data_IF_040185272748
#
_entry.id   IF_040185272748
#
_cell.length_a   1.000
_cell.length_b   1.000
_cell.length_c   1.000
_cell.angle_alpha   90.00
_cell.angle_beta   90.00
_cell.angle_gamma   90.00
#
_symmetry.space_group_name_H-M   'P 1'
#
loop_
_entity.id
_entity.type
_entity.pdbx_description
1 polymer ?
#
# COMPACT_ATOMS: atom_id res chain seq x y z
N UNK A 1 21.63 17.36 -26.68
CA UNK A 1 21.03 17.61 -25.40
C UNK A 1 21.07 16.22 -25.17
N UNK A 2 21.44 16.41 -23.18
CA UNK A 2 21.70 14.97 -22.61
C UNK A 2 20.90 13.84 -23.23
N UNK A 3 20.63 12.74 -23.70
CA UNK A 3 20.17 12.04 -23.54
C UNK A 3 20.64 10.85 -22.45
N UNK A 4 20.51 9.58 -22.93
CA UNK A 4 21.40 8.74 -22.04
C UNK A 4 20.57 7.49 -22.76
N UNK A 5 21.14 6.64 -23.42
CA UNK A 5 21.35 5.20 -23.52
C UNK A 5 20.66 4.09 -22.38
N UNK A 6 20.41 3.63 -22.94
CA UNK A 6 19.97 2.54 -21.99
C UNK A 6 21.21 1.44 -21.33
N UNK A 7 22.71 1.20 -21.90
CA UNK A 7 23.94 1.22 -21.55
C UNK A 7 24.54 2.63 -20.68
N UNK A 8 24.36 3.65 -20.98
CA UNK A 8 24.66 4.92 -20.08
C UNK A 8 23.57 4.75 -18.83
N UNK A 9 22.39 4.27 -18.69
CA UNK A 9 21.85 4.12 -17.70
C UNK A 9 22.02 3.64 -16.36
N UNK A 10 22.84 2.11 -16.36
CA UNK A 10 23.22 2.08 -15.12
C UNK A 10 24.64 2.68 -14.29
N UNK A 11 25.44 3.21 -15.50
CA UNK A 11 26.43 4.09 -15.00
C UNK A 11 26.16 5.41 -13.98
N UNK A 12 24.86 6.33 -14.79
CA UNK A 12 24.26 7.47 -14.12
C UNK A 12 23.32 7.03 -12.73
N UNK A 13 23.01 5.72 -12.74
CA UNK A 13 21.87 5.09 -11.50
C UNK A 13 23.39 4.86 -10.51
N UNK A 14 24.32 4.30 -10.72
CA UNK A 14 25.73 4.17 -9.78
C UNK A 14 26.16 5.14 -9.49
N UNK A 15 26.69 6.28 -10.05
CA UNK A 15 26.57 7.49 -9.43
C UNK A 15 25.83 8.69 -8.87
N UNK A 16 24.39 8.18 -8.79
CA UNK A 16 23.30 8.54 -8.39
C UNK A 16 23.01 8.31 -6.80
N UNK A 17 23.64 6.94 -6.31
CA UNK A 17 23.05 6.18 -5.47
C UNK A 17 23.94 6.47 -3.67
N UNK A 18 24.56 8.00 -3.92
CA UNK A 18 25.23 7.97 -2.72
C UNK A 18 25.40 9.65 -2.60
N UNK A 19 24.11 9.92 -3.46
CA UNK A 19 24.14 11.65 -3.28
C UNK A 19 23.44 12.34 -1.55
N UNK A 20 24.09 13.24 -1.20
CA UNK A 20 23.08 13.89 -0.33
C UNK A 20 21.82 14.35 -0.37
N UNK A 21 21.13 14.72 0.32
CA UNK A 21 19.91 15.58 0.62
C UNK A 21 19.71 16.08 0.14
N UNK A 22 20.98 17.09 0.17
CA UNK A 22 21.00 18.92 -0.22
C UNK A 22 21.44 19.04 -1.52
N UNK A 23 21.80 18.08 -2.52
CA UNK A 23 21.69 18.23 -3.29
C UNK A 23 20.50 17.36 -4.41
N UNK A 24 19.80 16.35 -3.74
CA UNK A 24 18.74 16.09 -3.99
C UNK A 24 17.55 16.83 -3.89
N UNK A 25 17.44 17.66 -2.42
CA UNK A 25 16.78 19.03 -2.47
C UNK A 25 16.70 19.90 -3.31
N UNK A 26 17.93 20.33 -4.26
CA UNK A 26 18.27 21.05 -5.25
C UNK A 26 18.04 20.24 -6.77
N UNK A 27 18.06 19.96 -6.66
CA UNK A 27 17.05 18.97 -7.94
C UNK A 27 15.48 18.57 -8.13
N UNK A 28 15.15 18.53 -7.00
CA UNK A 28 13.51 18.92 -6.46
C UNK A 28 13.25 19.84 -6.65
N UNK A 29 14.03 21.13 -6.31
CA UNK A 29 13.30 22.44 -6.80
C UNK A 29 13.84 22.67 -8.29
N UNK A 30 14.83 22.37 -8.53
CA UNK A 30 14.72 22.40 -10.42
C UNK A 30 13.54 21.98 -11.45
N UNK A 31 13.41 20.21 -10.84
CA UNK A 31 12.27 20.11 -11.66
C UNK A 31 10.92 20.24 -11.13
N UNK A 32 10.53 20.64 -9.73
CA UNK A 32 9.52 21.37 -9.88
C UNK A 32 9.21 22.62 -10.24
N UNK A 33 10.20 23.57 -9.99
CA UNK A 33 9.96 24.69 -11.33
C UNK A 33 9.54 24.46 -12.40
N UNK A 34 10.41 23.57 -13.09
CA UNK A 34 10.00 23.11 -14.83
C UNK A 34 8.25 22.82 -14.64
N UNK A 35 8.11 21.63 -13.42
CA UNK A 35 6.91 21.50 -13.97
C UNK A 35 5.76 22.48 -13.63
N UNK A 36 5.65 23.53 -12.67
CA UNK A 36 4.87 24.57 -12.26
C UNK A 36 5.00 25.29 -13.45
N UNK A 37 5.95 25.99 -14.21
CA UNK A 37 6.10 26.82 -15.34
C UNK A 37 5.24 26.28 -16.95
N UNK A 38 5.30 24.69 -16.71
CA UNK A 38 4.79 23.96 -17.82
C UNK A 38 3.22 23.64 -17.21
N UNK A 39 2.55 24.41 -15.99
CA UNK A 39 1.21 23.86 -15.63
C UNK A 39 1.19 22.64 -15.25
N UNK A 40 1.75 21.89 -14.85
CA UNK A 40 1.91 19.86 -14.68
C UNK A 40 1.41 20.11 -13.02
N UNK A 41 0.95 19.24 -12.99
CA UNK A 41 -0.06 19.44 -11.47
C UNK A 41 1.40 17.83 -10.69
N UNK A 42 2.03 17.88 -10.03
CA UNK A 42 2.71 17.42 -9.11
C UNK A 42 2.69 16.84 -7.71
N UNK A 43 3.17 15.76 -7.61
CA UNK A 43 3.12 15.64 -5.66
C UNK A 43 4.59 14.85 -5.16
N UNK A 44 5.73 15.25 -5.05
CA UNK A 44 6.92 14.26 -4.33
C UNK A 44 5.92 13.29 -3.53
N UNK A 45 6.87 11.92 -3.96
CA UNK A 45 6.21 11.04 -3.20
C UNK A 45 7.07 9.74 -2.65
N UNK A 46 7.39 8.61 -2.69
CA UNK A 46 8.25 8.06 -2.15
C UNK A 46 8.93 8.60 -0.61
N UNK A 47 10.16 8.12 -0.60
CA UNK A 47 11.37 8.20 0.22
C UNK A 47 11.92 9.48 0.85
N UNK A 48 11.78 10.73 -0.31
CA UNK A 48 12.27 11.59 -0.01
C UNK A 48 11.04 12.81 0.35
N UNK A 49 9.96 12.40 0.24
CA UNK A 49 8.66 12.99 0.91
C UNK A 49 8.93 12.57 2.45
N UNK A 50 8.68 11.35 2.89
CA UNK A 50 9.23 11.27 4.08
C UNK A 50 10.70 11.56 5.10
N UNK A 51 11.58 11.67 4.18
CA UNK A 51 13.20 12.43 4.89
C UNK A 51 12.75 13.89 4.73
N UNK A 52 11.95 15.18 4.02
CA UNK A 52 11.59 16.50 3.98
C UNK A 52 10.57 16.21 5.02
N UNK A 53 10.01 15.42 5.82
CA UNK A 53 8.77 15.73 6.84
C UNK A 53 9.85 15.47 8.25
N UNK A 54 10.89 15.04 8.12
CA UNK A 54 12.02 14.72 9.65
C UNK A 54 11.37 13.60 10.15
N UNK A 55 11.66 12.23 9.02
CA UNK A 55 12.05 11.28 9.30
C UNK A 55 13.27 10.64 9.64
N UNK A 56 14.27 11.39 9.45
CA UNK A 56 15.92 10.95 10.00
C UNK A 56 16.64 10.30 8.22
N UNK A 57 15.29 9.59 7.35
CA UNK A 57 15.63 8.84 6.66
C UNK A 57 16.53 8.96 5.60
N UNK A 58 18.00 8.20 5.14
CA UNK A 58 18.27 8.85 3.78
C UNK A 58 17.44 7.98 2.58
N UNK A 59 16.84 8.62 1.26
CA UNK A 59 16.94 8.66 0.10
C UNK A 59 18.09 8.36 -1.44
N UNK A 60 18.14 7.37 -2.03
CA UNK A 60 18.88 7.55 -3.43
C UNK A 60 18.29 8.06 -4.56
N UNK A 61 17.14 8.12 -4.48
CA UNK A 61 16.11 9.10 -5.35
C UNK A 61 15.20 9.59 -5.33
N UNK A 62 14.68 10.91 -5.93
CA UNK A 62 13.31 11.33 -5.71
C UNK A 62 11.96 10.63 -6.82
N UNK A 63 10.78 10.22 -6.17
CA UNK A 63 10.27 10.08 -6.79
C UNK A 63 8.85 11.07 -6.79
N UNK A 64 8.73 11.33 -7.91
CA UNK A 64 7.72 12.48 -8.18
C UNK A 64 6.22 11.70 -8.87
N UNK A 65 5.13 11.94 -8.54
CA UNK A 65 4.10 11.61 -9.06
C UNK A 65 3.46 12.95 -9.84
N UNK A 66 2.89 12.58 -11.35
CA UNK A 66 2.66 13.61 -11.78
C UNK A 66 1.56 13.27 -12.72
N UNK A 67 0.40 14.19 -13.13
CA UNK A 67 -0.38 13.68 -13.64
C UNK A 67 -0.34 13.46 -15.40
N UNK A 68 -1.49 12.82 -15.20
CA UNK A 68 -1.72 11.79 -17.09
C UNK A 68 -1.66 13.21 -17.97
N UNK A 69 -1.84 14.53 -17.93
CA UNK A 69 -1.57 15.42 -18.85
C UNK A 69 -0.80 16.17 -18.19
N UNK A 70 0.73 15.95 -19.24
CA UNK A 70 0.97 15.41 -20.98
C UNK A 70 0.81 14.06 -20.43
N UNK A 71 1.10 13.38 -21.75
CA UNK A 71 1.98 12.33 -22.33
C UNK A 71 2.91 12.39 -21.80
N UNK A 72 3.51 11.04 -21.44
CA UNK A 72 5.25 10.96 -20.98
C UNK A 72 6.01 11.58 -22.26
N UNK A 73 5.99 11.30 -22.97
CA UNK A 73 6.97 11.89 -24.65
C UNK A 73 6.86 13.64 -24.24
N UNK A 74 5.75 14.37 -24.42
CA UNK A 74 5.46 15.16 -24.39
C UNK A 74 5.93 16.21 -22.87
N UNK A 75 5.97 15.23 -21.31
CA UNK A 75 6.35 15.70 -20.36
C UNK A 75 7.40 15.56 -20.19
N UNK A 76 8.80 14.88 -21.03
CA UNK A 76 10.13 14.23 -21.30
C UNK A 76 10.45 15.72 -21.98
N UNK A 77 9.51 16.35 -23.21
CA UNK A 77 9.76 17.87 -23.99
C UNK A 77 9.90 18.77 -22.86
N UNK A 78 9.73 19.10 -21.98
CA UNK A 78 9.57 20.35 -21.06
C UNK A 78 11.06 20.16 -20.46
N UNK A 79 11.65 19.49 -20.57
CA UNK A 79 13.19 19.32 -19.63
C UNK A 79 14.31 19.49 -21.54
N UNK A 80 13.73 19.47 -22.86
CA UNK A 80 14.52 19.19 -23.55
C UNK A 80 15.34 21.02 -23.67
N UNK A 81 14.91 21.64 -22.79
CA UNK A 81 15.94 23.01 -22.96
C UNK A 81 16.91 23.04 -21.75
N UNK A 82 16.80 21.84 -20.67
CA UNK A 82 18.09 21.78 -19.76
C UNK A 82 18.94 20.83 -20.16
N UNK A 83 20.44 21.46 -20.28
CA UNK A 83 21.54 20.96 -20.09
C UNK A 83 22.07 20.00 -19.14
N UNK A 84 21.66 20.54 -17.57
CA UNK A 84 21.91 19.73 -16.85
C UNK A 84 20.83 18.69 -16.32
N UNK A 85 20.08 18.41 -17.15
CA UNK A 85 19.16 16.92 -17.27
C UNK A 85 19.08 16.31 -18.24
N UNK A 86 19.44 15.12 -17.85
CA UNK A 86 19.60 13.55 -18.37
C UNK A 86 18.39 12.98 -18.78
N UNK A 87 17.85 12.66 -19.98
CA UNK A 87 16.41 12.09 -19.80
C UNK A 87 16.48 11.13 -20.83
N UNK A 88 15.69 9.89 -20.74
CA UNK A 88 15.41 8.83 -21.40
C UNK A 88 15.46 9.12 -22.97
N UNK A 89 16.35 8.34 -23.58
CA UNK A 89 16.48 8.72 -25.38
C UNK A 89 15.38 8.30 -26.46
N UNK A 90 14.75 7.10 -25.67
CA UNK A 90 13.72 6.20 -25.92
C UNK A 90 12.73 6.33 -25.21
N UNK A 91 11.88 5.05 -26.25
CA UNK A 91 10.45 4.98 -25.41
C UNK A 91 10.83 3.42 -24.26
N UNK A 92 11.84 2.44 -24.79
CA UNK A 92 11.84 1.59 -24.15
C UNK A 92 12.36 1.27 -22.37
N UNK A 93 13.01 2.89 -22.18
CA UNK A 93 13.57 3.21 -21.44
C UNK A 93 12.67 3.79 -20.08
N UNK A 94 11.26 4.01 -20.76
CA UNK A 94 10.33 3.85 -19.55
C UNK A 94 8.78 3.37 -19.47
N UNK A 95 9.60 2.15 -20.26
CA UNK A 95 7.75 0.89 -20.75
C UNK A 95 7.67 0.65 -19.29
N UNK A 96 7.92 0.61 -18.41
CA UNK A 96 7.37 -0.07 -16.65
C UNK A 96 6.27 1.20 -16.32
N UNK A 97 6.48 2.75 -17.58
CA UNK A 97 5.56 3.88 -17.20
C UNK A 97 6.37 4.51 -16.29
N UNK A 98 7.26 4.51 -15.87
CA UNK A 98 8.41 5.38 -15.08
C UNK A 98 8.96 5.83 -15.79
N UNK A 99 9.15 7.35 -15.72
CA UNK A 99 10.27 8.15 -16.77
C UNK A 99 11.33 8.72 -15.55
N UNK A 100 12.60 8.34 -15.72
CA UNK A 100 13.85 8.43 -14.87
C UNK A 100 14.86 9.55 -15.54
N UNK A 101 14.93 10.05 -15.08
CA UNK A 101 15.71 11.64 -14.99
C UNK A 101 16.72 11.62 -13.90
N UNK A 102 18.10 11.81 -14.65
CA UNK A 102 19.24 12.49 -14.32
C UNK A 102 19.83 13.89 -13.93
N UNK A 103 19.93 14.17 -12.88
CA UNK A 103 19.87 15.56 -12.64
C UNK A 103 21.05 16.14 -11.87
N UNK A 104 22.02 16.82 -12.64
CA UNK A 104 23.24 17.25 -12.52
C UNK A 104 23.20 18.21 -11.39
N UNK A 105 23.80 18.62 -9.94
CA UNK A 105 23.63 19.42 -9.24
C UNK A 105 25.27 19.72 -8.66
N UNK A 106 26.05 20.93 -9.16
CA UNK A 106 27.42 20.99 -8.30
C UNK A 106 28.20 20.11 -8.30
N UNK A 107 28.07 19.37 -9.81
CA UNK A 107 28.92 18.08 -10.17
C UNK A 107 28.45 16.59 -9.79
N UNK A 108 27.35 16.28 -8.74
CA UNK A 108 26.67 15.53 -8.27
C UNK A 108 25.73 14.97 -9.67
N UNK A 109 25.39 13.54 -9.60
CA UNK A 109 24.29 13.28 -10.28
C UNK A 109 22.82 12.85 -8.96
N UNK A 110 21.95 12.98 -9.60
CA UNK A 110 20.52 12.87 -8.50
C UNK A 110 19.59 12.34 -9.38
N UNK A 111 19.53 10.92 -9.20
CA UNK A 111 17.91 10.21 -9.68
C UNK A 111 16.34 10.71 -9.34
N UNK A 112 15.54 11.16 -10.37
CA UNK A 112 14.15 11.54 -10.45
C UNK A 112 13.22 10.66 -11.49
N UNK A 113 12.65 10.15 -10.65
CA UNK A 113 11.59 9.24 -11.07
C UNK A 113 10.23 9.97 -11.18
N UNK A 114 9.72 9.99 -12.45
CA UNK A 114 8.31 10.74 -13.13
C UNK A 114 7.38 9.55 -12.59
N UNK A 115 6.78 9.79 -12.27
CA UNK A 115 5.83 8.75 -11.87
C UNK A 115 4.11 9.39 -12.59
N UNK A 116 3.93 8.94 -13.51
CA UNK A 116 2.49 9.31 -14.28
C UNK A 116 1.68 8.11 -13.75
N UNK A 117 0.08 8.65 -13.21
CA UNK A 117 -0.80 8.35 -12.81
C UNK A 117 -1.10 6.79 -13.41
N UNK A 118 -1.17 6.19 -12.95
CA UNK A 118 -1.86 4.59 -13.28
C UNK A 118 -0.22 4.09 -14.16
N UNK A 119 0.92 4.37 -13.76
CA UNK A 119 1.92 3.72 -13.36
C UNK A 119 2.07 2.30 -12.61
N UNK A 120 2.32 1.22 -13.36
CA UNK A 120 1.91 -0.08 -12.78
C UNK A 120 2.48 -0.13 -11.23
N UNK A 121 1.75 -1.03 -10.14
CA UNK A 121 2.21 -1.14 -8.89
C UNK A 121 2.37 0.21 -7.95
N UNK A 122 1.76 1.88 -8.73
CA UNK A 122 2.15 2.97 -7.89
C UNK A 122 0.67 2.75 -7.20
N UNK A 123 0.22 3.57 -5.95
CA UNK A 123 -0.88 4.20 -6.06
C UNK A 123 -1.17 5.39 -5.55
N UNK A 124 -1.12 6.73 -7.20
CA UNK A 124 -1.26 7.80 -7.06
C UNK A 124 -2.57 8.18 -7.36
N UNK A 125 -3.38 8.75 -6.33
CA UNK A 125 -4.53 9.30 -6.53
C UNK A 125 -5.11 9.73 -7.47
N UNK A 126 -6.53 9.73 -7.85
CA UNK A 126 -7.32 10.17 -9.16
C UNK A 126 -7.08 11.55 -9.18
N UNK A 127 -7.62 12.48 -8.37
CA UNK A 127 -7.43 13.60 -8.38
C UNK A 127 -6.18 13.77 -7.82
N UNK A 128 -4.69 14.51 -8.15
CA UNK A 128 -3.64 14.41 -7.74
C UNK A 128 -3.84 15.97 -7.26
N UNK A 129 -4.22 16.88 -7.90
CA UNK A 129 -4.67 18.31 -7.34
C UNK A 129 -5.15 18.16 -5.92
N UNK A 130 -6.43 17.90 -6.19
CA UNK A 130 -6.28 17.25 -4.38
C UNK A 130 -5.94 16.76 -3.36
N UNK A 131 -5.16 16.05 -3.98
CA UNK A 131 -4.28 14.88 -2.84
C UNK A 131 -3.02 15.61 -2.55
N UNK A 132 -2.42 16.97 -3.06
CA UNK A 132 -1.13 17.23 -2.61
C UNK A 132 -1.30 18.54 -1.93
N UNK A 133 -0.40 18.62 -0.72
CA UNK A 133 -0.27 20.13 -0.36
C UNK A 133 1.50 20.64 -0.44
N UNK A 134 1.06 22.02 -0.20
CA UNK A 134 2.51 22.64 -0.17
C UNK A 134 3.63 22.91 0.82
N UNK A 135 4.82 22.51 1.24
CA UNK A 135 5.52 23.10 1.73
C UNK A 135 6.78 23.79 1.96
N UNK A 136 7.21 24.05 2.47
CA UNK A 136 8.45 24.88 2.52
C UNK A 136 9.63 23.73 2.32
N UNK A 137 10.45 23.64 1.18
CA UNK A 137 11.43 22.57 1.09
C UNK A 137 13.20 23.24 1.63
N UNK A 138 12.65 24.81 1.65
CA UNK A 138 13.51 25.53 1.94
C UNK A 138 13.25 27.15 2.88
N UNK A 139 13.73 27.60 3.01
CA UNK A 139 12.97 29.08 3.56
C UNK A 139 12.71 30.18 2.50
N UNK A 140 13.17 29.67 1.07
CA UNK A 140 12.87 30.84 0.06
C UNK A 140 11.85 29.74 -1.15
N UNK A 141 11.91 27.95 -0.97
CA UNK A 141 11.47 28.07 -2.16
C UNK A 141 10.08 26.24 -1.36
N UNK A 142 9.33 26.37 -2.15
CA UNK A 142 8.21 25.80 -1.78
C UNK A 142 7.35 24.59 -2.73
N UNK A 143 7.55 23.34 -2.64
CA UNK A 143 7.06 22.11 -3.18
C UNK A 143 5.96 21.83 -3.11
N UNK A 144 5.35 20.90 -4.03
CA UNK A 144 4.25 19.93 -3.83
C UNK A 144 4.07 18.44 -3.20
N UNK A 145 3.69 18.27 -2.43
CA UNK A 145 4.14 17.31 -1.75
C UNK A 145 2.81 16.13 -1.56
N UNK A 146 2.94 14.75 -1.62
CA UNK A 146 1.41 14.43 -1.48
C UNK A 146 1.30 14.50 -0.25
N UNK A 147 -0.08 14.45 0.15
CA UNK A 147 -0.56 14.15 1.79
C UNK A 147 -0.21 13.16 2.09
N UNK A 148 -0.31 13.30 3.54
CA UNK A 148 -0.07 12.03 4.40
C UNK A 148 -0.88 10.95 4.11
N UNK A 149 -2.39 11.13 3.82
CA UNK A 149 -3.35 9.89 3.66
C UNK A 149 -2.87 8.89 2.83
N UNK A 150 -2.85 9.31 1.80
CA UNK A 150 -2.83 9.04 0.26
C UNK A 150 -1.49 8.07 0.19
N UNK A 151 -0.09 9.40 1.10
CA UNK A 151 1.15 8.52 0.82
C UNK A 151 1.16 7.59 1.74
N UNK A 152 0.76 7.05 2.91
CA UNK A 152 0.77 5.92 3.60
C UNK A 152 0.07 4.78 3.24
N UNK A 153 -1.24 5.47 2.22
CA UNK A 153 -1.66 4.03 1.21
C UNK A 153 -0.72 3.45 0.32
N UNK A 154 -0.42 4.05 -0.23
CA UNK A 154 1.24 3.64 -1.57
C UNK A 154 1.62 3.15 -0.57
N UNK A 155 2.33 3.70 0.56
CA UNK A 155 3.35 2.86 1.35
C UNK A 155 3.04 1.61 2.35
N UNK A 156 1.79 1.34 2.98
CA UNK A 156 1.12 0.57 3.46
C UNK A 156 0.83 -0.84 2.13
N UNK A 157 0.79 -0.70 1.12
CA UNK A 157 0.50 -1.29 -0.19
C UNK A 157 2.07 -2.06 -0.44
N UNK A 158 2.86 -0.91 -0.52
CA UNK A 158 4.37 -1.44 -0.75
C UNK A 158 4.69 -2.12 0.13
N UNK A 159 4.87 -1.78 1.40
CA UNK A 159 5.25 -2.94 2.91
C UNK A 159 4.79 -4.07 3.07
N UNK A 160 2.98 -4.14 1.99
CA UNK A 160 2.57 -5.59 2.11
C UNK A 160 3.21 -6.54 1.47
N UNK A 161 3.55 -6.33 0.13
CA UNK A 161 3.97 -6.52 -0.96
C UNK A 161 5.63 -6.75 -1.17
N UNK A 162 6.19 -6.37 -0.25
CA UNK A 162 7.78 -6.24 -0.49
C UNK A 162 8.58 -6.42 1.07
N UNK A 163 7.63 -6.45 1.85
CA UNK A 163 8.12 -6.23 3.88
C UNK A 163 9.89 -5.74 3.71
N UNK A 164 10.04 -4.67 3.49
CA UNK A 164 11.17 -3.88 3.32
C UNK A 164 11.53 -3.33 4.38
N UNK A 165 12.89 -3.15 5.10
CA UNK A 165 12.41 -2.44 6.14
C UNK A 165 12.48 -0.68 6.44
N UNK A 166 13.05 -0.23 4.75
CA UNK A 166 12.11 1.17 4.11
C UNK A 166 11.02 1.56 4.60
N UNK A 167 10.01 0.41 4.01
CA UNK A 167 8.73 0.68 3.91
C UNK A 167 8.14 0.81 5.47
N UNK A 168 8.81 -0.07 6.26
CA UNK A 168 8.40 -0.06 7.82
C UNK A 168 8.34 1.28 8.89
N UNK A 169 10.07 1.67 8.19
CA UNK A 169 10.55 2.79 9.38
C UNK A 169 9.47 4.28 8.98
N UNK A 170 9.29 4.04 7.74
CA UNK A 170 8.58 5.35 7.15
C UNK A 170 6.99 5.55 7.74
N UNK A 171 6.59 3.94 7.71
CA UNK A 171 4.97 3.60 8.22
C UNK A 171 4.92 4.01 10.32
N UNK A 172 6.41 3.41 10.46
CA UNK A 172 6.32 3.76 11.72
C UNK A 172 6.67 5.27 12.48
N UNK A 173 7.26 5.80 11.80
CA UNK A 173 7.65 7.04 11.87
C UNK A 173 6.01 8.30 11.87
N UNK A 174 5.23 7.77 10.82
CA UNK A 174 4.15 8.89 10.37
C UNK A 174 3.38 8.36 11.25
N UNK A 175 2.84 6.87 11.73
CA UNK A 175 2.00 6.48 13.22
C UNK A 175 2.69 6.59 14.66
N UNK A 176 3.76 7.16 14.35
CA UNK A 176 4.56 7.39 15.78
C UNK A 176 4.25 9.03 16.33
N UNK A 177 4.59 10.13 14.92
CA UNK A 177 4.20 11.31 15.10
C UNK A 177 3.05 11.66 15.26
N UNK A 178 2.94 12.89 16.39
CA UNK A 178 1.54 13.24 16.82
C UNK A 178 1.24 14.29 15.90
N UNK A 179 1.58 14.75 14.73
CA UNK A 179 1.21 15.81 13.61
C UNK A 179 0.91 15.11 12.80
N UNK A 180 1.09 13.83 12.71
CA UNK A 180 1.19 12.91 11.28
C UNK A 180 -0.01 11.92 11.51
N UNK A 181 -0.18 11.16 12.53
CA UNK A 181 -0.44 9.91 12.69
C UNK A 181 -2.24 10.69 13.09
N UNK A 182 -3.01 11.46 13.27
CA UNK A 182 -4.02 12.02 13.02
C UNK A 182 -4.67 12.02 11.60
N UNK A 183 -3.80 12.21 10.66
CA UNK A 183 -3.92 12.60 9.37
C UNK A 183 -4.18 11.00 8.62
N UNK A 184 -3.38 9.86 9.53
CA UNK A 184 -3.13 8.57 8.86
C UNK A 184 -4.35 7.89 9.09
N UNK A 185 -4.88 8.62 10.58
CA UNK A 185 -6.26 7.69 11.05
C UNK A 185 -7.57 8.46 9.76
N UNK A 186 -7.35 9.77 9.96
CA UNK A 186 -8.36 10.44 8.90
C UNK A 186 -8.54 9.35 7.40
N UNK A 187 -7.13 8.82 7.13
CA UNK A 187 -7.19 8.06 5.85
C UNK A 187 -7.26 6.61 6.00
N UNK A 188 -7.78 5.76 7.22
CA UNK A 188 -7.07 4.67 7.71
C UNK A 188 -8.54 3.85 6.64
N UNK A 189 -10.04 4.44 6.86
CA UNK A 189 -10.75 3.50 6.43
C UNK A 189 -10.84 2.83 4.50
N UNK A 190 -9.47 3.88 3.94
CA UNK A 190 -9.16 3.52 2.50
C UNK A 190 -7.79 2.57 2.76
N UNK A 191 -7.47 2.14 3.67
CA UNK A 191 -6.83 0.91 3.15
C UNK A 191 -7.08 0.01 3.80
N UNK A 192 -6.84 -1.20 2.92
CA UNK A 192 -7.20 -2.58 3.05
C UNK A 192 -6.51 -3.18 4.27
N UNK A 193 -7.72 -3.73 4.69
CA UNK A 193 -7.90 -4.58 5.84
C UNK A 193 -6.08 -5.58 6.35
N UNK A 194 -5.95 -6.12 5.72
CA UNK A 194 -4.96 -7.25 5.35
C UNK A 194 -3.23 -6.31 5.31
N UNK A 195 -3.54 -4.86 4.42
CA UNK A 195 -2.32 -4.30 4.52
C UNK A 195 -2.17 -3.56 5.84
N UNK A 196 -2.89 -3.59 6.56
CA UNK A 196 -3.00 -2.80 8.05
C UNK A 196 -2.41 -3.62 8.97
N UNK A 197 -3.16 -5.39 8.95
CA UNK A 197 -2.90 -6.46 9.90
C UNK A 197 -1.46 -6.78 9.90
N UNK A 198 -0.85 -6.56 8.34
CA UNK A 198 0.86 -7.24 7.93
C UNK A 198 1.28 -6.18 8.33
N UNK A 199 1.53 -4.94 8.74
CA UNK A 199 1.90 -4.11 9.14
C UNK A 199 2.02 -4.11 10.61
N UNK A 200 0.95 -3.90 11.18
CA UNK A 200 0.75 -4.04 12.54
C UNK A 200 1.58 -5.38 12.92
N UNK A 201 1.26 -6.77 12.26
CA UNK A 201 1.90 -7.59 12.91
C UNK A 201 3.61 -7.61 12.87
N UNK A 202 4.33 -6.56 12.13
CA UNK A 202 5.49 -6.42 12.39
C UNK A 202 5.84 -5.79 13.36
N UNK A 203 5.03 -4.37 13.52
CA UNK A 203 5.12 -3.79 14.77
C UNK A 203 5.38 -3.89 16.38
N UNK A 204 4.12 -5.21 16.35
CA UNK A 204 4.13 -6.07 17.69
C UNK A 204 5.29 -7.07 17.51
N UNK A 205 5.83 -7.66 16.54
CA UNK A 205 7.24 -8.33 16.94
C UNK A 205 8.12 -7.72 16.85
N UNK A 206 9.00 -6.16 16.47
CA UNK A 206 9.76 -5.25 16.70
C UNK A 206 9.78 -4.41 17.57
N UNK A 207 8.74 -3.67 18.37
CA UNK A 207 8.19 -2.59 19.24
C UNK A 207 6.79 -2.87 19.54
N UNK A 208 6.78 -3.61 20.35
CA UNK A 208 5.46 -3.82 21.00
C UNK A 208 4.79 -2.68 21.51
N UNK A 209 5.48 -1.70 22.37
CA UNK A 209 5.27 -0.79 22.94
C UNK A 209 4.53 0.10 22.58
N UNK A 210 4.61 0.09 20.84
CA UNK A 210 4.26 0.70 19.53
C UNK A 210 3.02 0.38 19.29
N UNK A 211 2.41 -1.01 19.84
CA UNK A 211 0.65 -1.04 19.22
C UNK A 211 -0.03 -0.40 19.40
N UNK A 212 -0.19 -0.02 20.10
CA UNK A 212 -1.18 0.76 20.64
C UNK A 212 -1.60 1.70 20.16
N UNK A 213 -0.46 2.76 19.96
CA UNK A 213 -0.51 3.73 18.78
C UNK A 213 -0.79 3.51 17.34
N UNK A 214 -0.01 2.39 17.17
CA UNK A 214 -0.28 1.96 15.39
C UNK A 214 -1.84 1.72 15.60
N UNK A 215 -2.13 0.98 16.14
CA UNK A 215 -4.15 0.47 16.08
C UNK A 215 -4.27 1.87 16.05
N UNK A 216 -4.56 2.99 16.88
CA UNK A 216 -4.99 3.91 16.98
C UNK A 216 -5.01 4.90 15.87
N UNK A 217 -3.64 5.27 14.96
CA UNK A 217 -3.44 5.31 13.81
C UNK A 217 -4.10 4.56 12.78
N UNK A 218 -4.41 3.41 12.86
CA UNK A 218 -4.92 2.51 11.49
C UNK A 218 -5.95 2.13 11.59
N UNK A 219 -7.21 2.96 12.75
CA UNK A 219 -8.65 2.93 12.96
C UNK A 219 -8.47 1.58 13.37
N UNK A 220 -7.85 0.64 13.98
CA UNK A 220 -7.84 -0.75 14.14
C UNK A 220 -8.59 -0.76 15.80
N UNK A 221 -9.67 -1.53 15.70
CA UNK A 221 -9.89 -1.88 17.05
C UNK A 221 -8.96 -2.52 17.87
N UNK A 222 -9.08 -2.16 19.70
CA UNK A 222 -8.22 -2.46 20.56
C UNK A 222 -8.26 -4.49 20.27
N UNK A 223 -7.46 -5.48 20.36
CA UNK A 223 -7.43 -6.44 20.71
C UNK A 223 -8.01 -6.58 22.18
N UNK A 224 -9.54 -6.80 22.51
CA UNK A 224 -9.60 -7.43 23.92
C UNK A 224 -8.14 -7.56 24.73
N UNK A 225 -8.26 -7.02 25.34
CA UNK A 225 -7.37 -7.49 26.49
C UNK A 225 -7.05 -9.02 26.97
N UNK A 226 -6.13 -9.89 27.05
CA UNK A 226 -5.86 -11.29 26.78
C UNK A 226 -6.17 -11.53 28.55
N UNK A 227 -7.15 -10.84 29.52
CA UNK A 227 -7.41 -11.41 30.58
C UNK A 227 -9.20 -11.73 30.87
N UNK A 228 -9.76 -11.12 29.54
CA UNK A 228 -11.07 -11.52 29.98
C UNK A 228 -11.86 -12.54 29.19
N UNK A 229 -10.87 -13.90 29.14
CA UNK A 229 -11.84 -15.25 29.70
C UNK A 229 -12.96 -14.77 30.61
N UNK A 230 -13.89 -14.24 30.01
CA UNK A 230 -14.93 -14.58 30.16
C UNK A 230 -15.49 -16.24 30.89
N UNK A 231 -15.76 -15.85 32.11
CA UNK A 231 -16.27 -17.30 32.79
C UNK A 231 -17.02 -17.94 31.98
N UNK A 232 -17.27 -19.39 31.52
CA UNK A 232 -18.35 -19.39 30.67
C UNK A 232 -19.37 -19.61 31.96
N UNK A 233 -20.34 -18.67 31.54
CA UNK A 233 -21.64 -18.40 32.71
C UNK A 233 -22.18 -19.86 32.74
N UNK A 234 -21.87 -20.69 33.59
CA UNK A 234 -22.36 -21.56 34.12
C UNK A 234 -24.33 -21.50 33.99
N UNK A 235 -24.74 -21.47 33.02
CA UNK A 235 -26.47 -21.75 32.90
C UNK A 235 -27.19 -22.85 33.70
N UNK A 236 -27.12 -22.76 35.05
CA UNK A 236 -27.37 -23.31 35.94
C UNK A 236 -29.02 -23.20 36.18
N UNK A 237 -29.86 -23.45 35.81
CA UNK A 237 -31.23 -22.30 36.23
C UNK A 237 -32.07 -22.86 35.59
N UNK A 238 -33.40 -24.22 35.45
CA UNK A 238 -34.21 -24.32 34.83
C UNK A 238 -35.12 -23.41 35.70
N UNK A 239 -36.20 -22.81 34.76
CA UNK A 239 -37.33 -22.08 34.91
C UNK A 239 -38.06 -21.96 33.85
N UNK A 240 -39.51 -23.06 34.23
CA UNK A 240 -40.55 -23.45 33.99
C UNK A 240 -42.08 -22.38 33.58
N UNK A 241 -42.64 -22.53 32.44
CA UNK A 241 -43.98 -21.90 32.88
C UNK A 241 -44.17 -20.96 31.71
N UNK A 242 -45.17 -21.17 30.91
CA UNK A 242 -46.08 -19.75 30.18
C UNK A 242 -46.37 -20.04 29.09
N UNK A 243 -47.37 -20.81 28.57
CA UNK A 243 -48.15 -20.76 27.02
C UNK A 243 -48.89 -19.98 27.22
N UNK A 244 -49.13 -19.18 25.74
CA UNK A 244 -50.74 -18.80 25.29
C UNK A 244 -50.36 -17.90 24.57
N UNK A 245 -50.97 -18.36 23.32
CA UNK A 245 -52.03 -17.52 22.30
C UNK A 245 -51.54 -16.00 21.51
N UNK A 246 -51.29 -16.34 20.19
CA UNK A 246 -52.68 -15.81 19.40
C UNK A 246 -51.86 -15.55 17.87
N UNK A 247 -53.15 -15.89 16.94
CA UNK A 247 -53.09 -15.91 15.70
C UNK A 247 -53.63 -14.71 15.03
N UNK A 248 -52.68 -14.07 13.56
CA UNK A 248 -53.69 -13.66 12.60
C UNK A 248 -52.35 -13.29 11.44
N UNK A 249 -52.46 -13.69 10.62
CA UNK A 249 -53.16 -13.20 9.08
C UNK A 249 -52.15 -13.07 8.48
N UNK A 250 -51.84 -13.15 7.22
CA UNK A 250 -52.58 -12.96 6.03
C UNK A 250 -52.22 -11.90 4.94
N UNK A 251 -51.88 -12.17 3.86
CA UNK A 251 -51.45 -10.83 2.41
C UNK A 251 -50.63 -11.77 1.51
N UNK A 252 -51.37 -12.70 0.59
CA UNK A 252 -50.83 -13.15 -0.40
C UNK A 252 -51.04 -11.54 -1.63
N UNK A 253 -49.69 -11.80 -2.20
CA UNK A 253 -49.74 -10.96 -4.10
C UNK A 253 -48.65 -11.50 -4.66
N UNK A 254 -49.47 -12.19 -5.43
CA UNK A 254 -48.69 -12.80 -6.91
C UNK A 254 -48.39 -11.60 -8.32
N UNK A 255 -47.16 -11.76 -8.87
CA UNK A 255 -47.10 -11.57 -10.48
C UNK A 255 -45.59 -11.10 -10.84
N UNK A 256 -45.12 -12.42 -11.95
CA UNK A 256 -44.92 -12.90 -12.83
C UNK A 256 -44.74 -12.15 -14.09
N UNK A 257 -43.52 -12.96 -14.44
CA UNK A 257 -42.70 -12.54 -16.29
C UNK A 257 -41.46 -12.74 -15.73
N UNK A 258 -40.73 -14.02 -16.42
CA UNK A 258 -40.73 -14.05 -17.83
C UNK A 258 -39.18 -13.74 -18.71
N UNK A 259 -38.17 -14.77 -19.31
CA UNK A 259 -38.37 -16.03 -19.66
C UNK A 259 -36.94 -15.61 -20.36
N UNK A 260 -36.03 -16.67 -20.69
CA UNK A 260 -34.89 -16.32 -21.92
C UNK A 260 -33.68 -17.42 -21.23
N UNK A 261 -34.41 -18.53 -21.91
CA UNK A 261 -33.31 -19.92 -21.98
C UNK A 261 -31.97 -19.56 -23.12
N UNK A 262 -30.69 -20.24 -22.65
CA UNK A 262 -29.85 -20.82 -23.77
C UNK A 262 -29.30 -22.13 -22.93
N UNK A 263 -29.54 -22.96 -23.85
CA UNK A 263 -28.94 -24.30 -23.55
C UNK A 263 -27.13 -24.71 -24.06
N UNK A 264 -26.61 -25.42 -23.21
CA UNK A 264 -25.41 -25.75 -23.62
C UNK A 264 -25.29 -27.68 -22.64
N UNK A 265 -25.26 -28.30 -23.61
CA UNK A 265 -24.87 -30.15 -23.63
C UNK A 265 -23.41 -30.28 -23.22
N UNK A 266 -22.96 -31.37 -22.64
CA UNK A 266 -22.01 -31.98 -22.63
C UNK A 266 -21.34 -32.39 -21.13
N UNK A 267 -21.82 -33.77 -20.98
CA UNK A 267 -21.18 -35.14 -21.00
C UNK A 267 -20.44 -35.15 -19.52
N UNK A 268 -20.89 -36.61 -19.06
CA UNK A 268 -20.81 -37.83 -19.50
C UNK A 268 -19.61 -38.10 -18.69
N UNK A 269 -19.50 -38.95 -17.29
CA UNK A 269 -18.29 -39.95 -17.11
C UNK A 269 -18.86 -40.37 -15.26
N UNK A 270 -19.09 -41.93 -15.19
CA UNK A 270 -19.41 -42.81 -14.72
C UNK A 270 -18.55 -42.86 -13.35
N UNK A 271 -18.53 -43.43 -12.47
CA UNK A 271 -18.05 -43.86 -11.32
C UNK A 271 -16.97 -44.95 -10.85
N UNK A 272 -16.13 -44.82 -10.48
CA UNK A 272 -15.66 -46.00 -9.66
C UNK A 272 -15.31 -46.08 -8.19
N UNK A 273 -15.67 -46.52 -7.35
CA UNK A 273 -16.17 -46.72 -5.59
C UNK A 273 -14.47 -47.80 -5.60
N UNK A 274 -13.55 -47.21 -5.10
CA UNK A 274 -12.38 -48.20 -4.20
C UNK A 274 -11.79 -47.53 -2.82
N UNK A 275 -12.31 -48.47 -2.03
CA UNK A 275 -10.97 -47.92 -0.81
C UNK A 275 -10.14 -48.38 -0.93
N UNK A 276 -9.17 -47.95 0.23
CA UNK A 276 -7.74 -48.16 0.09
C UNK A 276 -6.84 -46.63 1.12
N UNK A 277 -6.27 -47.29 2.32
CA UNK A 277 -6.10 -46.96 3.78
C UNK A 277 -4.87 -45.60 3.30
N UNK A 278 -4.88 -44.63 3.86
CA UNK A 278 -4.11 -44.17 4.81
C UNK A 278 -2.63 -43.33 3.81
N UNK A 279 -2.52 -41.76 3.95
CA UNK A 279 -1.97 -40.74 4.36
C UNK A 279 -2.47 -39.79 4.03
N UNK A 280 -3.14 -38.41 5.18
CA UNK A 280 -4.10 -37.93 4.78
C UNK A 280 -2.72 -36.62 4.71
N UNK A 281 -2.66 -36.48 3.25
CA UNK A 281 -2.42 -35.00 3.00
C UNK A 281 -3.21 -34.29 2.98
N UNK A 282 -3.40 -33.47 4.50
CA UNK A 282 -4.19 -31.92 4.44
C UNK A 282 -3.76 -30.99 3.42
N UNK A 283 -4.77 -30.99 2.26
CA UNK A 283 -4.46 -29.70 1.40
C UNK A 283 -4.16 -28.22 2.27
N UNK A 284 -3.21 -27.80 1.95
CA UNK A 284 -2.81 -26.27 2.32
C UNK A 284 -4.24 -25.27 3.17
N UNK A 285 -4.18 -24.70 3.85
CA UNK A 285 -5.43 -23.87 4.14
C UNK A 285 -5.08 -22.77 2.68
N UNK A 286 -6.57 -21.91 3.00
CA UNK A 286 -7.17 -21.34 1.75
C UNK A 286 -7.01 -19.80 2.69
N UNK A 287 -7.12 -18.64 2.01
CA UNK A 287 -7.17 -17.02 2.90
C UNK A 287 -8.40 -17.16 3.46
N UNK A 288 -8.24 -16.86 4.43
CA UNK A 288 -9.81 -16.84 5.47
C UNK A 288 -10.41 -18.26 5.26
N UNK A 289 -9.76 -19.17 5.19
CA UNK A 289 -10.14 -19.92 5.95
C UNK A 289 -10.00 -20.43 7.39
N UNK A 290 -11.31 -21.12 8.16
CA UNK A 290 -11.14 -20.81 10.00
C UNK A 290 -10.03 -21.65 10.39
N UNK A 291 -9.44 -21.53 11.20
CA UNK A 291 -9.16 -22.21 12.27
C UNK A 291 -9.88 -22.34 13.36
N UNK A 292 -9.36 -23.85 14.50
CA UNK A 292 -9.62 -23.38 15.85
C UNK A 292 -9.79 -22.13 16.69
N UNK A 293 -8.27 -20.97 16.06
CA UNK A 293 -8.26 -20.66 16.98
C UNK A 293 -8.32 -18.98 16.42
N UNK A 294 -8.23 -19.36 15.41
CA UNK A 294 -8.85 -17.90 14.25
C UNK A 294 -8.87 -18.06 12.87
N UNK A 295 -8.67 -17.12 11.88
CA UNK A 295 -8.42 -17.28 10.25
C UNK A 295 -6.65 -17.91 10.30
N UNK A 296 -6.86 -18.55 8.74
CA UNK A 296 -5.75 -18.81 8.43
C UNK A 296 -5.29 -17.38 7.40
N UNK A 297 -3.76 -17.06 7.52
CA UNK A 297 -3.29 -15.99 6.67
C UNK A 297 -2.33 -16.24 5.98
N UNK A 298 -1.81 -15.75 4.43
CA UNK A 298 -0.67 -16.36 4.22
C UNK A 298 0.69 -15.53 3.84
N UNK A 299 1.78 -16.21 4.65
CA UNK A 299 3.18 -14.84 4.90
C UNK A 299 4.03 -14.97 3.67
N UNK A 300 3.86 -14.24 3.24
CA UNK A 300 4.85 -13.94 1.79
C UNK A 300 6.61 -14.02 2.20
N UNK A 301 6.94 -13.57 2.94
CA UNK A 301 8.34 -14.14 3.92
C UNK A 301 8.68 -15.53 4.17
N UNK A 302 7.62 -15.98 4.96
CA UNK A 302 7.58 -17.75 5.27
C UNK A 302 7.47 -18.65 3.89
N UNK A 303 6.22 -18.08 3.11
CA UNK A 303 6.06 -19.06 1.97
C UNK A 303 5.22 -19.81 2.94
N UNK A 304 4.52 -19.77 3.95
CA UNK A 304 3.28 -20.39 4.92
C UNK A 304 2.57 -19.78 5.23
N UNK A 305 1.08 -20.65 5.81
CA UNK A 305 0.41 -19.91 6.45
C UNK A 305 0.65 -20.34 7.59
N UNK A 306 -0.25 -19.26 8.80
CA UNK A 306 -0.33 -19.27 10.04
C UNK A 306 -1.36 -18.36 10.06
N UNK A 307 -1.35 -18.75 11.84
CA UNK A 307 -3.03 -18.20 12.39
C UNK A 307 -2.26 -17.68 13.67
N UNK A 308 -2.81 -16.40 13.98
CA UNK A 308 -2.46 -15.87 15.57
C UNK A 308 -3.59 -16.30 16.18
N UNK A 309 -3.47 -17.05 17.48
CA UNK A 309 -3.99 -17.45 18.41
C UNK A 309 -3.89 -15.79 19.46
N UNK A 310 -5.42 -16.35 20.26
CA UNK A 310 -6.15 -15.52 21.03
C UNK A 310 -4.86 -15.02 22.06
N UNK A 311 -4.28 -15.70 22.52
CA UNK A 311 -2.83 -15.66 23.42
C UNK A 311 -1.73 -14.53 22.19
N UNK A 312 -2.15 -14.46 21.52
CA UNK A 312 -0.62 -13.92 20.34
C UNK A 312 0.31 -14.27 20.17
N UNK A 313 0.24 -16.08 19.98
CA UNK A 313 1.01 -16.94 19.74
C UNK A 313 0.80 -17.22 18.61
N UNK A 314 2.29 -17.54 17.08
CA UNK A 314 1.53 -17.48 15.63
C UNK A 314 1.97 -19.26 15.75
N UNK A 315 0.98 -19.95 15.35
CA UNK A 315 1.05 -21.34 14.47
C UNK A 315 1.28 -21.55 12.68
N UNK A 316 2.25 -22.08 12.72
CA UNK A 316 2.57 -22.42 11.12
C UNK A 316 1.85 -23.06 10.90
N UNK A 317 1.23 -23.74 9.46
CA UNK A 317 0.94 -25.01 8.74
C UNK A 317 1.75 -25.47 8.84
N UNK A 318 2.12 -27.21 9.20
CA UNK A 318 2.95 -27.88 9.25
C UNK A 318 2.51 -28.21 7.17
#
# INVERSE_FOLDING_TARGET
>A
MPFYTLSEQDDLEEQSGVTPTTFQTSALILVSSLLEQHRITYGLIGGMNFCLRGSGRTTSDIDIAVDNRPRMETLLDIFNNDRNIWRPGNKLQWASGVARLFVRVQGNMVQIDLMPKGAEGFLIPNDLRAAVETLNVTTLTQCKFLRIGPLVAAKIKAHYGRETDDDYDDLRFVCKSQSYAPMVRQAANTFRREWKESFLGRVIEEEPELETQVRWALHMERSPPPGDKSSPSRSGGKGSGGSSGRSGGGGSSSRSGGGGSSSRSGGGGSSSRGGGGGSSSRSPPRDGDKSHDGYWTFSGKHNKWYHSSSNGSIQWAR
#
